data_IF_027940524931
#
_entry.id   IF_027940524931
#
_cell.length_a   1.000
_cell.length_b   1.000
_cell.length_c   1.000
_cell.angle_alpha   90.00
_cell.angle_beta   90.00
_cell.angle_gamma   90.00
#
_symmetry.space_group_name_H-M   'P 1'
#
loop_
_entity.id
_entity.type
_entity.pdbx_description
1 polymer ?
#
# COMPACT_ATOMS: atom_id res chain seq x y z
N UNK A 1 -14.57 -19.26 23.26
CA UNK A 1 -14.30 -18.48 22.70
C UNK A 1 -13.27 -18.14 21.83
N UNK A 2 -13.15 -17.47 20.58
CA UNK A 2 -12.77 -17.93 19.50
C UNK A 2 -10.93 -16.75 19.73
N UNK A 3 -10.32 -17.38 19.80
CA UNK A 3 -8.72 -16.59 19.91
C UNK A 3 -9.18 -16.21 18.60
N UNK A 4 -8.42 -14.52 18.81
CA UNK A 4 -8.35 -13.57 17.95
C UNK A 4 -7.00 -13.86 16.99
N UNK A 5 -7.29 -13.37 15.11
CA UNK A 5 -6.07 -13.85 14.45
C UNK A 5 -5.03 -12.71 14.69
N UNK A 6 -4.00 -13.46 14.73
CA UNK A 6 -2.87 -12.12 14.93
C UNK A 6 -2.42 -11.41 14.01
N UNK A 7 -2.32 -10.50 14.05
CA UNK A 7 -1.76 -9.39 12.91
C UNK A 7 -0.82 -9.64 11.95
N UNK A 8 -0.58 -9.04 11.07
CA UNK A 8 0.23 -9.58 10.22
C UNK A 8 1.25 -7.89 10.06
N UNK A 9 2.53 -8.12 10.80
CA UNK A 9 3.57 -7.22 10.41
C UNK A 9 4.71 -7.05 10.13
N UNK A 10 5.17 -6.05 9.22
CA UNK A 10 6.20 -5.60 8.73
C UNK A 10 7.47 -5.52 9.72
N UNK A 11 8.99 -5.81 9.66
CA UNK A 11 9.93 -5.94 10.20
C UNK A 11 10.02 -4.42 10.59
N UNK A 12 10.70 -4.13 12.14
CA UNK A 12 10.92 -2.71 12.42
C UNK A 12 11.51 -1.79 10.96
N UNK A 13 11.24 -1.25 11.03
CA UNK A 13 12.00 -0.10 9.49
C UNK A 13 13.39 0.22 9.94
N UNK A 14 14.27 -0.03 9.00
CA UNK A 14 15.41 -0.04 9.07
C UNK A 14 15.75 1.54 8.26
N UNK A 15 15.05 1.91 7.35
CA UNK A 15 15.38 3.02 6.38
C UNK A 15 14.06 3.07 5.43
N UNK A 16 12.91 3.79 6.15
CA UNK A 16 11.30 3.99 6.25
C UNK A 16 11.54 4.80 4.10
N UNK A 17 12.54 5.89 4.28
CA UNK A 17 12.42 6.79 3.11
C UNK A 17 12.84 5.93 1.67
N UNK A 18 13.79 4.20 2.08
CA UNK A 18 14.19 3.35 0.86
C UNK A 18 12.63 2.46 0.76
N UNK A 19 12.05 2.63 1.91
CA UNK A 19 11.29 1.22 1.67
C UNK A 19 9.50 1.78 0.92
N UNK A 20 9.95 3.37 1.32
CA UNK A 20 8.97 4.27 0.52
C UNK A 20 8.73 4.08 -0.89
N UNK A 21 10.12 4.46 -1.38
CA UNK A 21 10.69 4.55 -2.54
C UNK A 21 10.18 3.20 -3.56
N UNK A 22 10.77 2.09 -2.85
CA UNK A 22 10.41 0.84 -3.26
C UNK A 22 8.62 0.73 -3.51
N UNK A 23 7.99 0.70 -2.05
CA UNK A 23 6.45 0.93 -2.74
C UNK A 23 5.95 1.64 -3.40
N UNK A 24 6.28 2.85 -3.80
CA UNK A 24 6.01 4.16 -4.86
C UNK A 24 6.55 4.04 -6.80
N UNK A 25 7.78 2.90 -6.39
CA UNK A 25 7.56 2.37 -7.64
C UNK A 25 6.79 0.99 -8.13
N UNK A 26 6.78 -0.37 -7.20
CA UNK A 26 5.96 -1.27 -6.73
C UNK A 26 4.34 -0.49 -7.40
N UNK A 27 4.02 -0.04 -6.48
CA UNK A 27 2.45 0.45 -6.68
C UNK A 27 2.39 1.26 -8.09
N UNK A 28 3.33 1.96 -8.44
CA UNK A 28 2.82 3.11 -9.93
C UNK A 28 3.05 1.35 -11.01
N UNK A 29 4.12 0.56 -10.73
CA UNK A 29 3.60 -0.21 -11.72
C UNK A 29 2.91 -1.02 -12.00
N UNK A 30 2.36 -1.34 -10.66
CA UNK A 30 0.89 -2.14 -10.51
C UNK A 30 0.00 -1.37 -10.85
N UNK A 31 -0.26 -0.31 -10.99
CA UNK A 31 -1.33 0.42 -11.60
C UNK A 31 -1.57 0.32 -12.70
N UNK A 32 -0.38 0.77 -13.26
CA UNK A 32 0.07 0.75 -14.82
C UNK A 32 0.26 -0.52 -15.57
N UNK A 33 0.31 -2.25 -14.84
CA UNK A 33 -0.36 -3.44 -15.55
C UNK A 33 -1.41 -3.94 -15.43
N UNK A 34 -2.62 -3.28 -14.13
CA UNK A 34 -3.86 -3.79 -13.84
C UNK A 34 -4.57 -3.35 -14.85
N UNK A 35 -4.14 -1.96 -15.26
CA UNK A 35 -4.96 -1.16 -16.28
C UNK A 35 -4.00 -0.62 -17.05
N UNK A 36 -4.68 0.22 -18.37
CA UNK A 36 -3.72 1.26 -19.00
C UNK A 36 -2.99 2.42 -18.22
N UNK A 37 -1.52 2.68 -18.36
CA UNK A 37 -0.82 3.44 -17.89
C UNK A 37 -1.46 4.98 -17.70
N UNK A 38 -1.64 5.73 -16.87
CA UNK A 38 -2.49 6.97 -16.69
C UNK A 38 -1.29 8.40 -15.92
N UNK A 39 -1.65 9.19 -16.18
CA UNK A 39 -0.69 10.12 -15.86
C UNK A 39 -0.94 10.49 -14.11
N UNK A 40 -1.65 10.48 -13.97
CA UNK A 40 -2.34 10.12 -12.58
C UNK A 40 -1.89 8.76 -11.52
N UNK A 41 -1.36 8.06 -12.04
CA UNK A 41 -0.85 6.67 -11.29
C UNK A 41 0.19 7.17 -10.89
N UNK A 42 1.03 8.02 -11.18
CA UNK A 42 2.61 8.79 -10.40
C UNK A 42 2.19 9.45 -9.39
N UNK A 43 1.15 10.29 -9.22
CA UNK A 43 0.89 11.03 -8.34
C UNK A 43 0.22 9.85 -7.19
N UNK A 44 -0.81 9.12 -7.43
CA UNK A 44 -1.46 7.87 -6.58
C UNK A 44 -0.24 7.12 -5.66
N UNK A 45 0.53 6.99 -6.42
CA UNK A 45 1.57 6.12 -5.76
C UNK A 45 2.77 7.22 -4.78
N UNK A 46 2.93 8.22 -5.52
CA UNK A 46 3.48 8.84 -4.65
C UNK A 46 2.67 9.49 -3.01
N UNK A 47 1.68 9.78 -3.46
CA UNK A 47 0.70 10.09 -2.23
C UNK A 47 0.53 8.56 -1.41
N UNK A 48 0.63 7.58 -1.80
CA UNK A 48 0.43 6.81 -0.90
C UNK A 48 1.42 5.82 -0.17
N UNK A 49 2.95 6.21 -1.29
CA UNK A 49 3.79 6.42 -0.05
C UNK A 49 4.70 7.38 0.46
N UNK A 50 4.04 8.11 0.38
CA UNK A 50 4.44 9.57 1.43
C UNK A 50 3.82 9.02 2.98
N UNK A 51 2.45 8.88 2.95
CA UNK A 51 1.75 8.03 4.02
C UNK A 51 2.38 6.45 4.68
N UNK A 52 2.53 5.83 4.00
CA UNK A 52 3.32 4.61 4.53
C UNK A 52 4.71 5.52 5.09
N UNK A 53 5.55 5.92 4.39
CA UNK A 53 6.74 6.19 5.20
C UNK A 53 6.43 7.07 6.30
N UNK A 54 5.38 7.58 6.55
CA UNK A 54 4.90 8.80 7.60
C UNK A 54 4.15 7.89 8.57
N UNK A 55 3.97 7.08 8.24
CA UNK A 55 3.31 5.53 9.75
C UNK A 55 4.42 4.79 10.16
N UNK A 56 5.47 4.33 9.35
CA UNK A 56 6.54 3.44 9.30
C UNK A 56 8.02 4.58 10.09
N UNK A 57 8.26 5.64 9.76
CA UNK A 57 8.56 6.60 11.17
C UNK A 57 8.08 7.09 12.35
N UNK A 58 6.70 6.78 12.76
CA UNK A 58 6.07 6.81 13.81
C UNK A 58 5.79 5.23 14.44
N UNK A 59 6.42 4.52 13.66
CA UNK A 59 6.97 3.04 14.68
C UNK A 59 5.83 2.00 14.03
N UNK A 60 4.80 2.29 12.99
CA UNK A 60 3.87 1.51 12.66
C UNK A 60 4.64 0.61 11.90
N UNK A 61 4.01 -0.83 12.14
CA UNK A 61 4.50 -2.00 11.71
C UNK A 61 3.20 -2.70 11.30
N UNK A 62 2.21 -2.59 11.61
CA UNK A 62 1.01 -3.49 11.93
C UNK A 62 0.50 -3.31 9.97
N UNK A 63 0.55 -4.29 8.89
CA UNK A 63 0.14 -4.50 7.65
C UNK A 63 -1.60 -3.87 7.47
N UNK A 64 -2.37 -4.12 8.42
CA UNK A 64 -3.65 -3.38 8.65
C UNK A 64 -3.90 -2.25 9.14
N UNK A 65 -3.11 -1.34 9.88
CA UNK A 65 -2.68 -0.58 10.46
C UNK A 65 -2.77 0.71 9.17
N UNK A 66 -1.28 0.30 8.73
CA UNK A 66 -0.55 0.91 7.50
C UNK A 66 -1.63 1.38 6.39
N UNK A 67 -2.52 0.23 5.50
CA UNK A 67 -3.64 -0.21 4.96
C UNK A 67 -4.58 0.86 5.09
N UNK A 68 -5.36 1.26 6.67
CA UNK A 68 -6.41 1.91 7.22
C UNK A 68 -5.73 3.17 6.83
N UNK A 69 -4.44 3.50 7.50
CA UNK A 69 -3.91 4.72 7.48
C UNK A 69 -3.83 5.38 5.90
N UNK A 70 -3.53 4.76 4.71
CA UNK A 70 -3.82 4.88 3.26
C UNK A 70 -4.52 5.41 3.09
N UNK A 71 -5.89 3.92 2.84
CA UNK A 71 -7.45 4.68 2.52
C UNK A 71 -7.97 5.56 3.13
N UNK A 72 -7.71 6.13 4.52
CA UNK A 72 -8.51 7.16 5.09
C UNK A 72 -7.61 8.29 4.40
N UNK A 73 -6.25 8.61 3.95
CA UNK A 73 -6.00 10.27 3.47
C UNK A 73 -6.00 10.09 1.79
N UNK A 74 -6.23 8.67 1.20
CA UNK A 74 -6.59 8.96 -0.38
C UNK A 74 -7.78 9.34 -0.22
N UNK A 75 -8.71 9.31 0.97
CA UNK A 75 -10.18 9.73 0.49
C UNK A 75 -9.79 11.09 -0.03
N UNK A 76 -9.05 11.66 0.64
CA UNK A 76 -8.66 13.15 -0.12
C UNK A 76 -8.08 13.46 -1.70
N UNK A 77 -8.01 12.31 -2.22
CA UNK A 77 -7.42 12.52 -3.44
C UNK A 77 -8.49 12.54 -4.62
N UNK A 78 -8.53 13.51 -5.73
CA UNK A 78 -9.35 13.41 -6.93
C UNK A 78 -8.97 12.20 -7.81
N UNK A 79 -9.93 11.69 -7.60
CA UNK A 79 -9.60 9.58 -8.50
C UNK A 79 -10.31 10.19 -9.94
N UNK A 80 -10.98 11.25 -9.76
CA UNK A 80 -11.62 11.47 -11.55
C UNK A 80 -11.44 11.11 -12.92
N UNK A 81 -9.95 11.09 -12.76
CA UNK A 81 -8.93 10.49 -13.76
C UNK A 81 -8.38 9.24 -13.88
N UNK A 82 -8.60 8.67 -12.76
CA UNK A 82 -8.14 7.39 -12.50
C UNK A 82 -9.28 6.13 -12.61
N UNK A 83 -8.92 4.83 -12.99
CA UNK A 83 -9.36 3.52 -13.34
C UNK A 83 -9.27 2.79 -11.56
N UNK A 84 -8.91 3.75 -10.84
CA UNK A 84 -9.00 3.00 -9.31
C UNK A 84 -9.75 3.92 -7.90
N UNK A 85 -9.80 3.81 -7.16
CA UNK A 85 -10.31 4.05 -5.60
C UNK A 85 -9.15 4.26 -4.63
N UNK A 86 -9.39 4.79 -4.07
CA UNK A 86 -8.85 4.99 -2.48
C UNK A 86 -8.47 3.76 -2.14
N UNK A 87 -9.31 2.65 -2.01
CA UNK A 87 -10.07 1.05 -1.47
C UNK A 87 -9.08 0.68 -2.44
N UNK A 88 -9.08 0.43 -3.69
CA UNK A 88 -8.51 -0.19 -5.04
C UNK A 88 -7.04 0.05 -4.09
N UNK A 89 -6.37 1.32 -4.36
CA UNK A 89 -5.11 1.43 -4.35
C UNK A 89 -4.66 1.00 -2.27
N UNK A 90 -5.49 1.01 -1.50
CA UNK A 90 -5.09 0.41 -0.34
C UNK A 90 -5.15 -1.18 -0.54
N UNK A 91 -5.88 -2.03 -1.26
CA UNK A 91 -5.81 -3.24 -1.25
C UNK A 91 -4.32 -3.50 -2.20
N UNK A 92 -4.25 -2.79 -3.22
CA UNK A 92 -2.77 -2.97 -4.13
C UNK A 92 -2.06 -3.27 -2.76
N UNK A 93 -1.46 -2.14 -2.23
CA UNK A 93 -0.46 -1.75 -1.22
C UNK A 93 -0.49 -2.93 -0.47
N UNK A 94 -1.29 -3.12 -0.13
CA UNK A 94 -1.15 -4.79 1.21
C UNK A 94 -0.54 -6.03 0.59
N UNK A 95 -1.61 -6.01 -0.99
CA UNK A 95 -0.38 -7.07 -1.50
C UNK A 95 0.79 -7.07 -1.66
N UNK A 96 1.18 -6.18 -2.01
CA UNK A 96 2.79 -5.95 -2.40
C UNK A 96 3.88 -5.69 -1.08
N UNK A 97 2.71 -5.30 0.10
CA UNK A 97 3.28 -5.75 1.74
C UNK A 97 3.37 -7.50 2.00
N UNK A 98 2.19 -7.94 1.43
CA UNK A 98 2.44 -9.27 1.65
C UNK A 98 3.57 -10.02 0.61
N UNK A 99 3.42 -9.76 -0.20
CA UNK A 99 4.43 -10.49 -1.31
C UNK A 99 5.79 -9.86 -0.47
N UNK A 100 6.22 -8.75 -0.55
CA UNK A 100 7.52 -8.67 0.28
C UNK A 100 8.13 -9.26 1.86
N UNK A 101 6.68 -9.57 2.19
CA UNK A 101 6.61 -10.82 3.19
C UNK A 101 7.16 -11.98 2.98
N UNK A 102 7.26 -12.24 1.56
CA UNK A 102 7.15 -13.68 1.17
C UNK A 102 5.96 -14.73 1.53
N UNK A 103 4.57 -13.67 1.92
CA UNK A 103 3.09 -14.54 2.02
C UNK A 103 2.56 -14.60 0.32
N UNK A 104 2.44 -15.35 0.19
CA UNK A 104 1.78 -15.88 -1.30
C UNK A 104 0.69 -15.32 -1.08
N UNK A 105 -0.32 -14.81 -2.22
CA UNK A 105 -1.70 -14.21 -2.09
C UNK A 105 -2.47 -15.95 -2.38
N UNK A 106 -3.26 -16.22 -0.99
CA UNK A 106 -3.88 -16.93 -1.06
C UNK A 106 -5.03 -16.81 -1.76
N UNK A 107 -5.60 -17.47 -2.81
CA UNK A 107 -6.52 -17.83 -3.86
C UNK A 107 -6.28 -16.87 -5.15
N UNK A 108 -6.49 -17.46 -5.99
CA UNK A 108 -6.66 -17.45 -7.76
C UNK A 108 -6.05 -17.22 -8.83
N UNK A 109 -5.51 -18.50 -9.17
CA UNK A 109 -5.48 -19.50 -10.05
C UNK A 109 -6.34 -19.91 -10.62
#
# INVERSE_FOLDING_TARGET
>A
MAEPIPPITLPPATNPSQEGKWLQQALHRWLDQEFIPEGVNAEIAERAAQVFVRQRLEGENDVGSLVIAIVTEMQAFDFSKSFFSEFAVANAVSDLLLESLGIDRCCGQ
#
